data_IF_197857977172
#
_entry.id   IF_197857977172
#
_cell.length_a   1.000
_cell.length_b   1.000
_cell.length_c   1.000
_cell.angle_alpha   90.00
_cell.angle_beta   90.00
_cell.angle_gamma   90.00
#
_symmetry.space_group_name_H-M   'P 1'
#
loop_
_entity.id
_entity.type
_entity.pdbx_description
1 polymer ?
#
# COMPACT_ATOMS: atom_id res chain seq x y z
N UNK A 1 18.24 14.95 -21.98
CA UNK A 1 17.62 13.74 -23.03
C UNK A 1 17.67 12.94 -21.95
N UNK A 2 18.69 12.12 -21.28
CA UNK A 2 19.05 11.08 -20.36
C UNK A 2 19.42 11.73 -18.84
N UNK A 3 20.02 13.02 -18.71
CA UNK A 3 19.80 13.32 -17.27
C UNK A 3 18.24 14.02 -16.79
N UNK A 4 17.83 14.25 -17.23
CA UNK A 4 16.16 14.51 -16.94
C UNK A 4 15.36 13.48 -16.23
N UNK A 5 15.37 11.89 -17.29
CA UNK A 5 15.19 10.62 -16.88
C UNK A 5 15.49 10.20 -15.71
N UNK A 6 17.11 10.41 -15.76
CA UNK A 6 17.62 9.43 -14.58
C UNK A 6 17.11 10.34 -13.10
N UNK A 7 17.25 11.84 -13.06
CA UNK A 7 16.51 12.95 -12.11
C UNK A 7 15.14 12.17 -11.87
N UNK A 8 13.93 12.19 -12.92
CA UNK A 8 12.53 11.92 -12.92
C UNK A 8 12.45 10.51 -12.35
N UNK A 9 13.55 10.05 -12.82
CA UNK A 9 13.59 7.95 -12.22
C UNK A 9 13.55 7.97 -10.57
N UNK A 10 14.91 8.55 -10.17
CA UNK A 10 14.62 8.93 -8.54
C UNK A 10 13.90 9.36 -7.80
N UNK A 11 13.05 10.71 -8.20
CA UNK A 11 12.10 11.30 -7.85
C UNK A 11 10.94 9.94 -7.78
N UNK A 12 10.50 9.37 -9.08
CA UNK A 12 9.58 8.40 -9.37
C UNK A 12 10.00 7.40 -8.08
N UNK A 13 10.82 6.86 -8.01
CA UNK A 13 11.04 5.59 -7.01
C UNK A 13 11.63 6.04 -5.38
N UNK A 14 11.39 7.34 -4.97
CA UNK A 14 11.35 7.76 -3.66
C UNK A 14 9.88 7.89 -3.53
N UNK A 15 9.44 8.16 -4.72
CA UNK A 15 8.10 8.38 -4.36
C UNK A 15 6.85 7.14 -3.96
N UNK A 16 7.31 6.16 -4.96
CA UNK A 16 7.02 4.84 -4.77
C UNK A 16 7.68 4.39 -3.31
N UNK A 17 8.27 4.09 -3.32
CA UNK A 17 9.00 4.06 -1.50
C UNK A 17 8.34 4.48 -0.69
N UNK A 18 8.45 5.73 -0.69
CA UNK A 18 7.34 6.06 0.46
C UNK A 18 6.18 5.73 0.87
N UNK A 19 5.37 5.54 -0.78
CA UNK A 19 3.89 4.72 -0.73
C UNK A 19 4.23 3.85 -0.01
N UNK A 20 4.89 2.86 -0.07
CA UNK A 20 5.55 1.54 0.12
C UNK A 20 5.61 1.65 2.04
N UNK A 21 6.79 2.24 2.00
CA UNK A 21 6.53 2.58 3.77
C UNK A 21 5.98 2.98 4.57
N UNK A 22 5.10 4.22 3.89
CA UNK A 22 3.65 4.33 4.79
C UNK A 22 2.80 3.21 5.16
N UNK A 23 2.42 2.22 4.13
CA UNK A 23 1.71 1.06 3.67
C UNK A 23 1.92 0.01 4.89
N UNK A 24 3.54 0.07 4.99
CA UNK A 24 4.20 -1.12 6.04
C UNK A 24 4.00 -0.14 7.57
N UNK A 25 3.82 0.81 7.67
CA UNK A 25 4.04 1.90 8.79
C UNK A 25 2.79 1.55 9.49
N UNK A 26 1.63 1.41 8.18
CA UNK A 26 0.48 1.61 8.43
C UNK A 26 -0.35 -0.30 9.24
N UNK A 27 0.41 -1.30 8.48
CA UNK A 27 0.08 -2.46 9.20
C UNK A 27 0.77 -2.55 10.32
N UNK A 28 2.63 -2.24 10.94
CA UNK A 28 2.87 -2.34 11.85
C UNK A 28 2.19 -1.82 13.04
N UNK A 29 1.91 -0.91 12.94
CA UNK A 29 0.64 0.46 13.60
C UNK A 29 -0.58 -0.35 14.15
N UNK A 30 -1.32 -1.14 12.83
CA UNK A 30 -2.51 -2.26 13.72
C UNK A 30 -1.82 -3.21 14.14
N UNK A 31 -0.76 -3.91 13.94
CA UNK A 31 -0.69 -4.94 14.67
C UNK A 31 0.22 -4.97 15.98
N UNK A 32 1.18 -4.09 15.98
CA UNK A 32 1.94 -3.39 17.35
C UNK A 32 1.07 -2.94 18.35
N UNK A 33 0.44 -1.86 18.06
CA UNK A 33 -0.75 -1.33 18.95
C UNK A 33 -1.87 -2.47 19.41
N UNK A 34 -2.49 -2.79 18.38
CA UNK A 34 -4.13 -3.88 18.85
C UNK A 34 -3.34 -5.19 19.82
N UNK A 35 -3.78 -5.73 20.74
CA UNK A 35 -3.40 -6.59 21.21
C UNK A 35 -4.38 -7.88 20.44
N UNK A 36 -4.96 -7.62 20.00
CA UNK A 36 -6.36 -8.18 19.34
C UNK A 36 -6.22 -8.35 17.82
N UNK A 37 -6.15 -9.34 17.38
CA UNK A 37 -6.47 -9.50 16.00
C UNK A 37 -7.51 -9.14 15.47
N UNK A 38 -7.86 -8.32 14.39
CA UNK A 38 -9.58 -7.99 14.44
C UNK A 38 -9.48 -9.04 12.94
N UNK A 39 -10.51 -9.86 13.45
CA UNK A 39 -10.75 -10.86 11.76
C UNK A 39 -12.19 -10.41 11.25
N UNK A 40 -12.79 -9.25 11.43
CA UNK A 40 -13.13 -8.55 9.99
C UNK A 40 -12.31 -7.93 8.80
N UNK A 41 -11.60 -8.30 8.95
CA UNK A 41 -10.35 -7.62 7.47
C UNK A 41 -10.37 -8.95 6.52
N UNK A 42 -10.66 -10.09 7.05
CA UNK A 42 -10.89 -10.90 5.81
C UNK A 42 -12.23 -10.63 4.72
N UNK A 43 -13.58 -10.35 5.48
CA UNK A 43 -15.17 -9.77 4.97
C UNK A 43 -14.66 -8.59 4.39
N UNK A 44 -13.89 -7.60 4.42
CA UNK A 44 -13.39 -6.58 3.39
C UNK A 44 -12.71 -6.73 2.73
N UNK A 45 -11.78 -7.76 2.36
CA UNK A 45 -10.94 -8.18 1.10
C UNK A 45 -11.78 -9.10 0.49
N UNK A 46 -12.74 -9.74 0.67
CA UNK A 46 -14.02 -10.50 -0.55
C UNK A 46 -14.40 -9.59 -0.90
N UNK A 47 -14.90 -8.75 -0.34
CA UNK A 47 -15.88 -7.20 -0.73
C UNK A 47 -14.99 -6.73 -1.85
N UNK A 48 -13.52 -6.20 -2.20
CA UNK A 48 -12.50 -5.07 -2.24
C UNK A 48 -12.58 -6.38 -3.86
N UNK A 49 -12.21 -7.68 -3.54
CA UNK A 49 -11.79 -8.36 -4.87
C UNK A 49 -13.27 -8.39 -5.41
N UNK A 50 -14.11 -8.65 -5.00
CA UNK A 50 -15.61 -9.09 -6.07
C UNK A 50 -15.69 -7.45 -6.59
N UNK A 51 -15.61 -6.75 -5.96
CA UNK A 51 -15.84 -5.24 -6.12
C UNK A 51 -14.92 -4.88 -7.70
N UNK A 52 -13.42 -4.88 -7.45
CA UNK A 52 -12.73 -5.16 -8.55
C UNK A 52 -12.72 -5.84 -9.78
N UNK A 53 -13.27 -7.28 -9.64
CA UNK A 53 -13.88 -8.15 -10.63
C UNK A 53 -15.03 -7.64 -11.71
N UNK A 54 -15.97 -7.03 -10.46
CA UNK A 54 -17.11 -6.36 -11.57
C UNK A 54 -16.67 -4.72 -12.31
N UNK A 55 -15.69 -4.10 -11.47
CA UNK A 55 -15.14 -2.78 -12.29
C UNK A 55 -14.37 -2.73 -13.15
N UNK A 56 -13.89 -4.30 -13.29
CA UNK A 56 -12.90 -4.26 -14.57
C UNK A 56 -13.12 -5.04 -15.68
#
# INVERSE_FOLDING_TARGET
MTSQVIIQAIISGILMGLIYALIAAGLSLIFGLMEIVNFAHGDHLMVSMFSAFWFW
#
